data_IF_176227205207
#
_entry.id   IF_176227205207
#
_cell.length_a   1.000
_cell.length_b   1.000
_cell.length_c   1.000
_cell.angle_alpha   90.00
_cell.angle_beta   90.00
_cell.angle_gamma   90.00
#
_symmetry.space_group_name_H-M   'P 1'
#
loop_
_entity.id
_entity.type
_entity.pdbx_description
1 polymer ?
#
# COMPACT_ATOMS: atom_id res chain seq x y z
N UNK A 1 -30.06 1.00 -2.41
CA UNK A 1 -29.06 1.15 -1.30
C UNK A 1 -29.10 2.26 -0.83
N UNK A 2 -29.21 2.60 0.88
CA UNK A 2 -28.42 3.71 1.05
C UNK A 2 -27.21 3.82 1.56
N UNK A 3 -26.50 4.52 1.15
CA UNK A 3 -25.15 4.98 0.88
C UNK A 3 -24.97 5.27 2.64
N UNK A 4 -25.51 5.96 3.56
CA UNK A 4 -25.83 6.22 4.81
C UNK A 4 -25.96 4.90 5.80
N UNK A 5 -25.84 3.74 5.15
CA UNK A 5 -25.84 3.03 6.10
C UNK A 5 -25.24 1.79 5.70
N UNK A 6 -24.01 2.19 4.71
CA UNK A 6 -23.05 1.44 5.53
C UNK A 6 -21.93 1.82 6.52
N UNK A 7 -21.60 0.19 7.05
CA UNK A 7 -20.42 0.08 7.86
C UNK A 7 -19.34 0.87 7.81
N UNK A 8 -18.86 1.63 8.80
CA UNK A 8 -17.32 2.90 8.27
C UNK A 8 -17.90 4.01 7.13
N UNK A 9 -19.52 4.46 6.91
CA UNK A 9 -19.73 5.02 6.61
C UNK A 9 -20.52 5.60 7.91
N UNK A 10 -21.76 4.90 8.34
CA UNK A 10 -21.93 4.81 9.89
C UNK A 10 -21.95 3.84 10.48
N UNK A 11 -21.32 3.93 12.11
CA UNK A 11 -20.81 2.51 12.96
C UNK A 11 -19.24 2.24 13.12
N UNK A 12 -18.88 1.66 14.01
CA UNK A 12 -17.62 1.12 13.97
C UNK A 12 -16.79 -0.41 13.52
N UNK A 13 -16.50 0.28 12.28
CA UNK A 13 -15.97 -1.51 11.75
C UNK A 13 -15.24 -2.12 12.70
N UNK A 14 -14.59 -1.38 13.52
CA UNK A 14 -13.65 -2.43 14.51
C UNK A 14 -14.26 -3.02 15.52
N UNK A 15 -15.64 -2.90 15.97
CA UNK A 15 -16.51 -3.35 16.89
C UNK A 15 -17.44 -5.04 16.27
N UNK A 16 -16.98 -4.92 14.82
CA UNK A 16 -17.92 -5.84 14.23
C UNK A 16 -18.13 -7.17 14.19
N UNK A 17 -18.64 -8.09 14.75
CA UNK A 17 -18.24 -9.75 15.33
C UNK A 17 -17.26 -9.97 14.53
N UNK A 18 -17.71 -9.44 13.51
CA UNK A 18 -16.68 -10.87 12.60
C UNK A 18 -15.18 -10.37 12.64
N UNK A 19 -14.60 -9.20 13.10
CA UNK A 19 -13.69 -8.64 13.61
C UNK A 19 -13.29 -8.99 15.41
N UNK A 20 -14.37 -9.64 15.71
CA UNK A 20 -14.07 -9.55 17.38
C UNK A 20 -12.40 -10.55 17.33
N UNK A 21 -11.97 -11.27 17.21
CA UNK A 21 -10.96 -11.34 17.42
C UNK A 21 -9.19 -10.55 16.94
N UNK A 22 -9.68 -9.63 15.96
CA UNK A 22 -9.05 -9.04 16.02
C UNK A 22 -8.34 -7.61 16.90
N UNK A 23 -6.80 -7.82 17.02
CA UNK A 23 -6.23 -7.03 18.12
C UNK A 23 -5.62 -5.59 17.13
N UNK A 24 -6.71 -4.64 17.39
CA UNK A 24 -5.76 -4.01 16.21
C UNK A 24 -4.93 -2.85 16.26
N UNK A 25 -4.11 -2.95 17.59
CA UNK A 25 -3.24 -2.15 17.63
C UNK A 25 -1.97 -3.12 17.57
N UNK A 26 -2.28 -4.17 17.65
CA UNK A 26 -1.22 -5.35 17.45
C UNK A 26 -1.10 -5.46 15.86
N UNK A 27 -2.19 -5.16 15.07
CA UNK A 27 -2.30 -5.42 13.67
C UNK A 27 -1.85 -4.22 13.16
N UNK A 28 -2.01 -2.98 13.67
CA UNK A 28 -1.13 -1.88 13.15
C UNK A 28 0.51 -1.52 13.36
N UNK A 29 0.48 -2.18 14.41
CA UNK A 29 1.97 -2.72 14.83
C UNK A 29 2.90 -3.41 14.11
N UNK A 30 1.86 -4.28 12.95
CA UNK A 30 2.47 -5.38 12.10
C UNK A 30 3.06 -6.32 12.97
N UNK A 31 2.35 -6.95 14.17
CA UNK A 31 2.88 -7.55 15.39
C UNK A 31 1.96 -8.91 15.35
N UNK A 32 1.15 -8.90 14.18
CA UNK A 32 0.15 -9.93 14.02
C UNK A 32 0.79 -10.99 12.71
N UNK A 33 1.35 -12.15 13.12
CA UNK A 33 1.62 -12.74 11.86
C UNK A 33 0.36 -12.98 10.89
N UNK A 34 1.04 -13.22 9.42
CA UNK A 34 0.49 -13.27 8.24
C UNK A 34 0.24 -13.99 7.97
N UNK A 35 -1.61 -14.85 7.26
CA UNK A 35 -1.76 -16.32 7.33
C UNK A 35 -1.36 -16.84 5.89
N UNK A 36 -0.38 -15.45 5.42
CA UNK A 36 0.48 -16.36 4.03
C UNK A 36 1.36 -15.39 3.92
N UNK A 37 2.34 -15.99 3.62
CA UNK A 37 4.02 -15.26 2.82
C UNK A 37 4.45 -15.48 1.34
N UNK A 38 3.90 -14.86 0.89
CA UNK A 38 4.79 -15.50 -0.48
C UNK A 38 5.86 -15.32 -0.87
N UNK A 39 6.24 -16.74 -1.46
CA UNK A 39 8.02 -16.79 -1.78
C UNK A 39 8.17 -15.96 -2.60
N UNK A 40 9.68 -15.13 -2.07
CA UNK A 40 10.15 -14.23 -1.90
C UNK A 40 12.14 -14.76 -3.19
N UNK A 41 11.52 -14.65 -4.09
CA UNK A 41 12.85 -15.02 -4.74
C UNK A 41 13.79 -13.69 -4.48
N UNK A 42 15.23 -14.38 -4.58
CA UNK A 42 16.47 -13.08 -4.09
C UNK A 42 16.03 -11.91 -5.21
N UNK A 43 16.81 -11.09 -4.17
CA UNK A 43 16.31 -9.58 -5.39
C UNK A 43 17.43 -9.54 -6.38
N UNK A 44 18.15 -10.67 -6.55
CA UNK A 44 18.83 -10.65 -7.97
C UNK A 44 18.33 -11.68 -8.90
N UNK A 45 17.66 -12.19 -8.60
CA UNK A 45 16.33 -13.46 -9.38
C UNK A 45 15.38 -12.26 -9.93
N UNK A 46 15.59 -11.18 -9.54
CA UNK A 46 14.55 -10.16 -11.05
C UNK A 46 14.98 -10.13 -11.86
N UNK A 47 15.15 -10.89 -13.03
CA UNK A 47 15.31 -10.76 -14.31
C UNK A 47 14.31 -9.46 -14.88
N UNK A 48 15.30 -8.02 -15.20
CA UNK A 48 14.02 -7.45 -15.95
C UNK A 48 12.81 -7.68 -16.34
N UNK A 49 11.34 -7.18 -15.26
CA UNK A 49 10.30 -8.15 -15.57
C UNK A 49 9.53 -7.28 -16.98
N UNK A 50 9.60 -8.00 -18.19
CA UNK A 50 9.50 -7.13 -19.76
C UNK A 50 8.02 -6.12 -19.41
N UNK A 51 8.26 -5.41 -18.83
CA UNK A 51 7.25 -4.15 -18.43
C UNK A 51 6.45 -4.36 -19.96
N UNK A 52 4.91 -5.05 -20.29
CA UNK A 52 4.51 -5.07 -21.36
C UNK A 52 3.82 -4.02 -21.21
N UNK A 53 3.97 -2.89 -20.47
CA UNK A 53 3.40 -1.33 -21.22
C UNK A 53 4.23 -0.56 -22.24
N UNK A 54 3.09 -0.19 -22.95
CA UNK A 54 4.06 0.46 -24.43
C UNK A 54 4.67 1.80 -23.63
N UNK A 55 6.18 1.70 -24.22
CA UNK A 55 6.72 2.70 -24.25
C UNK A 55 6.10 4.32 -24.67
N UNK A 56 5.18 4.54 -24.65
CA UNK A 56 4.62 5.51 -24.93
C UNK A 56 5.22 6.80 -24.43
N UNK A 57 6.53 7.46 -24.38
CA UNK A 57 6.95 8.45 -23.82
C UNK A 57 6.32 9.74 -24.42
N UNK A 58 5.53 10.37 -23.89
CA UNK A 58 4.80 11.32 -24.08
C UNK A 58 6.16 12.62 -23.93
N UNK A 59 6.46 12.90 -25.11
CA UNK A 59 7.65 13.86 -25.06
C UNK A 59 6.86 15.16 -24.73
N UNK A 60 5.70 15.52 -23.95
CA UNK A 60 5.30 16.75 -23.73
C UNK A 60 5.47 17.67 -22.45
N UNK A 61 6.19 18.86 -22.40
CA UNK A 61 6.59 19.12 -21.23
C UNK A 61 5.62 19.59 -20.36
N UNK A 62 5.47 18.64 -19.24
CA UNK A 62 4.31 18.71 -18.55
C UNK A 62 4.58 19.50 -17.41
N UNK A 63 3.84 20.82 -17.76
CA UNK A 63 4.68 22.32 -16.34
C UNK A 63 3.36 22.03 -15.26
N UNK A 64 4.14 20.84 -14.45
CA UNK A 64 3.57 20.32 -13.29
C UNK A 64 4.16 20.99 -11.96
N UNK A 65 4.29 22.38 -11.49
CA UNK A 65 4.30 22.65 -10.46
C UNK A 65 4.65 21.90 -9.18
N UNK A 66 5.23 21.73 -8.41
CA UNK A 66 5.48 20.97 -6.80
C UNK A 66 5.24 19.51 -6.97
N UNK A 67 5.45 18.88 -7.95
CA UNK A 67 5.93 17.43 -8.10
C UNK A 67 6.82 16.48 -7.76
N UNK A 68 8.35 17.92 -7.05
CA UNK A 68 9.25 17.12 -6.23
C UNK A 68 9.32 16.97 -5.39
N UNK A 69 9.08 15.71 -4.74
CA UNK A 69 8.81 15.02 -3.47
C UNK A 69 9.79 14.24 -3.42
N UNK A 70 10.63 14.46 -1.91
CA UNK A 70 12.04 13.64 -1.37
C UNK A 70 11.34 13.22 0.05
N UNK A 71 11.28 12.02 0.59
CA UNK A 71 11.09 11.66 1.86
C UNK A 71 12.06 12.54 3.07
N UNK A 72 11.59 13.17 3.70
CA UNK A 72 12.44 13.91 4.96
C UNK A 72 13.28 12.73 5.74
N UNK A 73 12.61 11.58 5.87
CA UNK A 73 13.29 10.52 6.88
C UNK A 73 14.25 9.75 6.08
N UNK A 74 14.42 10.12 5.09
CA UNK A 74 15.69 8.90 3.92
C UNK A 74 16.97 9.57 4.44
N UNK A 75 18.04 8.93 5.16
CA UNK A 75 18.97 9.07 4.77
C UNK A 75 20.08 8.15 4.20
N UNK A 76 20.76 8.05 3.34
CA UNK A 76 21.68 7.98 2.71
C UNK A 76 23.01 7.46 3.25
N UNK A 77 23.17 7.96 4.28
CA UNK A 77 24.37 7.62 4.88
C UNK A 77 24.25 5.78 6.16
N UNK A 78 25.25 5.10 6.03
CA UNK A 78 25.20 4.41 6.59
C UNK A 78 26.24 4.55 7.57
#
# INVERSE_FOLDING_TARGET
>A
MDENQRIGVNGNIREHAFYSTVKWEELENRRVKTPFQPGMPSADDFTEIPLSFSSQIRNEETNLADFSHVDPSWSWQE
#
